data_IF_994276997247
#
_entry.id   IF_994276997247
#
_cell.length_a   1.000
_cell.length_b   1.000
_cell.length_c   1.000
_cell.angle_alpha   90.00
_cell.angle_beta   90.00
_cell.angle_gamma   90.00
#
_symmetry.space_group_name_H-M   'P 1'
#
loop_
_entity.id
_entity.type
_entity.pdbx_description
1 polymer ?
#
# COMPACT_ATOMS: atom_id res chain seq x y z
N UNK A 1 -15.78 6.54 5.99
CA UNK A 1 -16.44 5.17 5.96
C UNK A 1 -15.87 4.21 7.22
N UNK A 2 -14.96 4.31 8.13
CA UNK A 2 -13.98 3.81 9.14
C UNK A 2 -14.59 4.00 10.32
N UNK A 3 -14.35 5.87 10.01
CA UNK A 3 -14.94 6.70 11.62
C UNK A 3 -16.99 6.23 11.39
N UNK A 4 -17.25 6.24 10.69
CA UNK A 4 -19.03 5.94 10.82
C UNK A 4 -19.13 4.55 10.93
N UNK A 5 -18.08 3.07 10.63
CA UNK A 5 -18.18 1.99 11.43
C UNK A 5 -18.25 1.77 12.59
N UNK A 6 -16.92 2.48 13.15
CA UNK A 6 -16.66 2.24 15.04
C UNK A 6 -18.15 2.78 15.39
N UNK A 7 -18.59 4.14 14.61
CA UNK A 7 -19.55 4.71 15.69
C UNK A 7 -20.98 3.97 15.81
N UNK A 8 -21.02 3.12 14.66
CA UNK A 8 -22.12 2.15 14.74
C UNK A 8 -21.75 1.03 15.49
N UNK A 9 -20.83 0.38 15.63
CA UNK A 9 -20.61 -0.58 16.83
C UNK A 9 -20.39 0.13 17.64
N UNK A 10 -19.39 0.88 18.09
CA UNK A 10 -19.92 1.32 19.85
C UNK A 10 -21.40 1.80 20.03
N UNK A 11 -22.10 2.56 19.52
CA UNK A 11 -23.31 2.05 19.33
C UNK A 11 -24.69 0.61 19.42
N UNK A 12 -23.74 -0.08 18.94
CA UNK A 12 -24.50 -1.69 19.26
C UNK A 12 -23.80 -2.48 20.17
N UNK A 13 -22.96 -1.71 20.51
CA UNK A 13 -21.86 -2.39 21.59
C UNK A 13 -21.23 -3.91 21.28
N UNK A 14 -20.93 -3.66 20.02
CA UNK A 14 -19.80 -4.88 19.06
C UNK A 14 -18.93 -4.33 19.08
N UNK A 15 -17.89 -4.98 18.51
CA UNK A 15 -16.54 -4.74 18.10
C UNK A 15 -16.72 -4.05 16.53
N UNK A 16 -15.92 -3.08 15.64
CA UNK A 16 -15.87 -2.97 14.42
C UNK A 16 -15.21 -3.79 14.12
N UNK A 17 -15.42 -4.47 12.62
CA UNK A 17 -14.73 -5.58 11.95
C UNK A 17 -14.05 -4.96 10.10
N UNK A 18 -13.87 -5.05 9.63
CA UNK A 18 -13.35 -5.07 8.28
C UNK A 18 -12.89 -5.88 7.90
N UNK A 19 -14.00 -6.34 6.79
CA UNK A 19 -13.17 -7.67 5.63
C UNK A 19 -12.56 -7.19 4.66
N UNK A 20 -11.67 -8.17 4.58
CA UNK A 20 -10.67 -7.35 3.20
C UNK A 20 -10.23 -9.22 2.49
N UNK A 21 -9.53 -9.11 1.26
CA UNK A 21 -8.93 -10.22 1.01
C UNK A 21 -7.72 -10.07 0.51
N UNK A 22 -7.03 -11.12 0.88
CA UNK A 22 -5.71 -11.52 0.30
C UNK A 22 -5.92 -12.78 -0.20
N UNK A 23 -5.08 -13.06 -1.61
CA UNK A 23 -4.36 -12.23 -2.39
C UNK A 23 -5.53 -11.48 -2.92
N UNK A 24 -5.14 -9.98 -3.60
CA UNK A 24 -6.46 -9.03 -4.09
C UNK A 24 -7.37 -9.90 -5.03
N UNK A 25 -8.48 -9.50 -4.99
CA UNK A 25 -9.50 -10.17 -6.19
C UNK A 25 -9.15 -10.49 -7.27
N UNK A 26 -8.78 -9.09 -8.02
CA UNK A 26 -8.23 -9.05 -9.08
C UNK A 26 -7.09 -9.36 -9.44
N UNK A 27 -6.27 -9.52 -8.56
CA UNK A 27 -4.70 -9.70 -9.09
C UNK A 27 -4.82 -11.68 -9.29
N UNK A 28 -6.27 -12.15 -8.54
CA UNK A 28 -6.09 -13.50 -8.58
C UNK A 28 -6.53 -13.90 -10.16
N UNK A 29 -7.73 -13.03 -10.35
CA UNK A 29 -8.44 -12.92 -11.99
C UNK A 29 -7.18 -12.85 -12.76
N UNK A 30 -6.57 -12.13 -12.66
CA UNK A 30 -5.69 -11.42 -13.68
C UNK A 30 -4.73 -13.58 -14.03
N UNK A 31 -4.25 -13.75 -12.99
CA UNK A 31 -3.76 -15.28 -13.43
C UNK A 31 -4.39 -16.03 -13.51
N UNK A 32 -6.16 -16.57 -13.10
CA UNK A 32 -6.95 -17.39 -14.23
C UNK A 32 -6.83 -16.98 -15.05
N UNK A 33 -6.80 -15.81 -15.56
CA UNK A 33 -7.06 -15.42 -16.95
C UNK A 33 -5.71 -15.40 -17.73
N UNK A 34 -4.41 -15.63 -17.12
CA UNK A 34 -3.30 -15.25 -17.75
C UNK A 34 -3.02 -13.65 -18.45
N UNK A 35 -4.06 -12.54 -18.08
CA UNK A 35 -3.96 -11.46 -18.40
C UNK A 35 -3.65 -10.57 -17.09
N UNK A 36 -1.99 -10.54 -17.19
CA UNK A 36 -1.47 -8.97 -16.47
C UNK A 36 -2.02 -7.53 -16.44
N UNK A 37 -2.72 -7.08 -17.74
CA UNK A 37 -3.40 -6.15 -17.39
C UNK A 37 -4.62 -5.93 -16.41
N UNK A 38 -4.86 -7.29 -16.02
CA UNK A 38 -6.44 -6.97 -15.12
C UNK A 38 -5.73 -6.68 -13.92
N UNK A 39 -4.48 -6.78 -13.51
CA UNK A 39 -4.18 -6.89 -12.13
C UNK A 39 -4.00 -5.04 -12.18
N UNK A 40 -4.61 -4.64 -11.21
CA UNK A 40 -4.04 -3.31 -10.96
C UNK A 40 -3.15 -2.95 -9.73
N UNK A 41 -2.46 -1.54 -10.28
CA UNK A 41 -1.44 -1.21 -9.11
C UNK A 41 -1.88 -1.25 -8.02
N UNK A 42 -0.53 -1.61 -7.14
CA UNK A 42 -1.25 -1.57 -5.73
C UNK A 42 -0.95 -0.39 -4.78
N UNK A 43 -1.79 -0.20 -4.50
CA UNK A 43 -1.25 1.51 -3.70
C UNK A 43 -0.63 0.96 -2.02
N UNK A 44 -1.28 -0.17 -1.61
CA UNK A 44 -0.93 -0.79 -0.54
C UNK A 44 -0.47 -1.82 0.38
N UNK A 45 0.45 -2.42 1.15
CA UNK A 45 0.66 -3.69 0.99
C UNK A 45 -0.33 -3.95 1.78
N UNK A 46 -0.12 -5.53 2.40
CA UNK A 46 -1.35 -6.34 3.45
C UNK A 46 -0.88 -5.61 4.66
N UNK A 47 0.02 -5.31 5.47
CA UNK A 47 0.78 -4.70 6.34
C UNK A 47 0.71 -3.67 6.51
N UNK A 48 1.04 -2.59 5.33
CA UNK A 48 0.68 -1.06 5.38
C UNK A 48 -1.06 -0.86 5.83
N UNK A 49 -1.93 -1.54 4.99
CA UNK A 49 -3.59 -1.89 4.91
C UNK A 49 -3.86 -1.98 6.33
N UNK A 50 -3.16 -2.98 7.18
CA UNK A 50 -3.75 -3.47 8.31
C UNK A 50 -2.88 -2.26 9.55
N UNK A 51 -2.21 -1.81 9.51
CA UNK A 51 -1.34 -0.69 10.43
C UNK A 51 -2.54 0.17 9.88
N UNK A 52 -3.15 0.92 9.11
CA UNK A 52 -3.76 2.00 8.66
C UNK A 52 -5.12 1.54 9.39
N UNK A 53 -5.48 0.58 9.37
CA UNK A 53 -6.67 0.10 10.24
C UNK A 53 -6.60 0.17 11.70
N UNK A 54 -5.58 -0.17 12.10
CA UNK A 54 -5.44 -0.06 13.27
C UNK A 54 -4.79 1.12 13.85
N UNK A 55 -4.64 2.47 12.95
CA UNK A 55 -4.30 3.50 13.56
C UNK A 55 -5.72 4.65 13.54
N UNK A 56 -6.73 4.03 12.29
CA UNK A 56 -8.32 4.18 12.50
C UNK A 56 -9.27 3.82 13.11
N UNK A 57 -8.25 2.98 14.08
CA UNK A 57 -8.89 2.32 15.48
C UNK A 57 -9.77 1.64 15.27
N UNK A 58 -10.15 0.58 14.15
CA UNK A 58 -10.70 -0.67 14.02
C UNK A 58 -10.17 -1.91 14.98
N UNK A 59 -11.16 -2.58 15.50
CA UNK A 59 -10.71 -3.55 16.26
C UNK A 59 -10.39 -4.92 15.71
N UNK A 60 -11.11 -5.19 14.85
CA UNK A 60 -10.71 -6.97 14.04
C UNK A 60 -10.40 -6.04 12.28
N UNK A 61 -9.25 -6.69 12.22
CA UNK A 61 -9.53 -7.01 10.61
C UNK A 61 -9.28 -8.50 10.09
N UNK A 62 -10.51 -8.83 9.53
CA UNK A 62 -10.54 -10.49 8.75
C UNK A 62 -10.06 -10.17 7.12
N UNK A 63 -8.76 -11.04 7.02
CA UNK A 63 -8.35 -11.17 5.51
C UNK A 63 -9.11 -12.74 5.37
N UNK A 64 -9.80 -12.58 4.48
CA UNK A 64 -10.35 -13.79 3.80
C UNK A 64 -9.47 -14.15 2.45
N UNK A 65 -8.82 -15.24 2.60
CA UNK A 65 -7.89 -15.47 1.38
C UNK A 65 -9.02 -16.55 -0.04
N UNK A 66 -8.61 -15.32 -0.95
CA UNK A 66 -9.36 -15.21 -1.80
C UNK A 66 -8.98 -15.96 -2.97
N UNK A 67 -9.73 -17.24 -3.08
CA UNK A 67 -9.50 -18.58 -3.58
C UNK A 67 -10.75 -19.00 -4.62
N UNK A 68 -10.50 -20.15 -5.67
CA UNK A 68 -11.89 -20.25 -6.21
C UNK A 68 -12.88 -20.63 -5.29
N UNK A 69 -12.72 -21.23 -4.06
CA UNK A 69 -13.72 -21.95 -3.27
C UNK A 69 -14.20 -20.61 -2.72
N UNK A 70 -14.18 -19.04 -2.37
CA UNK A 70 -14.65 -18.40 -1.92
C UNK A 70 -14.79 -17.09 -3.19
N UNK A 71 -14.33 -17.42 -4.65
CA UNK A 71 -14.67 -16.61 -5.69
C UNK A 71 -15.73 -17.36 -6.47
N UNK A 72 -16.10 -18.76 -6.22
CA UNK A 72 -17.31 -19.41 -6.13
C UNK A 72 -19.07 -19.00 -5.76
N UNK A 73 -18.35 -18.60 -4.44
CA UNK A 73 -19.72 -18.69 -3.54
C UNK A 73 -20.82 -17.94 -4.48
N UNK A 74 -22.26 -18.62 -4.39
CA UNK A 74 -23.38 -17.45 -4.29
C UNK A 74 -23.26 -16.15 -3.37
N UNK A 75 -23.94 -15.52 -3.92
CA UNK A 75 -23.52 -14.17 -2.86
C UNK A 75 -25.24 -14.33 -1.43
N UNK A 76 -25.86 -15.41 -1.59
CA UNK A 76 -26.41 -16.18 -0.73
C UNK A 76 -25.38 -17.00 0.02
N UNK A 77 -24.56 -17.62 -0.48
CA UNK A 77 -23.84 -18.57 0.22
C UNK A 77 -23.00 -18.08 1.29
N UNK A 78 -22.19 -16.47 0.64
CA UNK A 78 -21.45 -15.92 0.85
C UNK A 78 -21.93 -14.77 1.87
N UNK A 79 -22.93 -14.60 2.04
CA UNK A 79 -24.06 -13.69 3.41
C UNK A 79 -23.90 -14.71 4.08
N UNK A 80 -24.31 -16.00 4.36
CA UNK A 80 -24.96 -17.34 5.36
C UNK A 80 -23.55 -17.25 5.84
N UNK A 81 -22.65 -17.89 5.53
CA UNK A 81 -21.42 -18.05 5.86
C UNK A 81 -20.18 -17.39 5.94
N UNK A 82 -19.82 -16.23 5.93
CA UNK A 82 -19.04 -14.95 5.70
C UNK A 82 -19.47 -14.33 6.93
N UNK A 83 -20.87 -13.45 6.34
CA UNK A 83 -21.47 -12.35 7.06
C UNK A 83 -21.88 -12.89 8.87
N UNK A 84 -22.69 -13.83 8.41
CA UNK A 84 -23.79 -14.75 9.32
C UNK A 84 -23.26 -15.65 10.62
N UNK A 85 -22.96 -16.48 9.69
CA UNK A 85 -22.20 -17.65 10.37
C UNK A 85 -20.74 -17.44 10.92
N UNK A 86 -19.71 -16.60 10.54
CA UNK A 86 -18.48 -17.00 10.15
C UNK A 86 -18.11 -15.43 11.18
N UNK A 87 -18.76 -14.10 11.00
CA UNK A 87 -19.02 -13.24 11.52
C UNK A 87 -19.63 -12.60 12.58
N UNK A 88 -21.33 -13.12 13.00
CA UNK A 88 -22.10 -13.04 13.90
C UNK A 88 -22.46 -11.24 13.56
N UNK A 89 -22.26 -11.08 11.99
CA UNK A 89 -22.86 -9.39 11.65
C UNK A 89 -23.93 -9.24 12.16
N UNK A 90 -23.45 -7.70 12.64
CA UNK A 90 -25.33 -7.15 13.24
C UNK A 90 -25.59 -5.71 12.19
N UNK A 91 -24.25 -5.74 11.79
CA UNK A 91 -24.54 -4.33 10.52
C UNK A 91 -23.56 -4.55 9.71
N UNK A 92 -23.89 -4.32 8.55
CA UNK A 92 -22.96 -4.14 7.43
C UNK A 92 -23.05 -2.70 6.90
N UNK A 93 -22.11 -2.19 6.48
CA UNK A 93 -21.57 -1.09 5.69
C UNK A 93 -20.84 -1.36 4.67
N UNK A 94 -21.62 -0.51 3.11
CA UNK A 94 -21.14 -0.77 2.16
C UNK A 94 -20.70 0.24 1.48
N UNK A 95 -20.05 0.50 0.45
CA UNK A 95 -19.97 1.60 -0.44
C UNK A 95 -21.08 1.47 -1.38
N UNK A 96 -21.78 2.35 -2.29
CA UNK A 96 -22.70 2.91 -3.17
C UNK A 96 -22.52 1.88 -4.56
N UNK A 97 -21.44 1.13 -5.25
CA UNK A 97 -21.02 0.61 -6.19
C UNK A 97 -20.95 -1.13 -5.65
N UNK A 98 -21.27 -1.40 -4.33
CA UNK A 98 -20.76 -2.50 -3.82
C UNK A 98 -21.63 -3.72 -4.68
N UNK A 99 -20.91 -5.04 -5.17
CA UNK A 99 -21.13 -6.13 -5.36
C UNK A 99 -20.48 -7.06 -4.92
N UNK A 100 -20.88 -7.96 -4.75
CA UNK A 100 -20.24 -9.09 -4.04
C UNK A 100 -20.93 -10.99 -4.56
N UNK A 101 -20.20 -11.90 -4.40
CA UNK A 101 -20.75 -13.19 -4.72
C UNK A 101 -20.13 -13.60 -5.93
N UNK A 102 -20.39 -14.73 -6.70
CA UNK A 102 -19.85 -15.94 -7.89
C UNK A 102 -20.20 -14.18 -8.99
N UNK A 103 -19.51 -13.83 -9.66
CA UNK A 103 -19.92 -12.91 -11.21
C UNK A 103 -20.02 -12.06 -10.62
N UNK A 104 -20.02 -11.46 -9.24
CA UNK A 104 -20.25 -10.17 -8.77
C UNK A 104 -22.25 -9.83 -8.68
N UNK A 105 -22.89 -11.30 -8.57
CA UNK A 105 -24.54 -11.56 -9.20
C UNK A 105 -24.83 -10.70 -7.67
N UNK A 106 -24.52 -10.82 -6.60
CA UNK A 106 -24.93 -9.96 -4.97
C UNK A 106 -25.16 -8.60 -5.48
N UNK A 107 -25.61 -7.55 -4.89
CA UNK A 107 -25.64 -5.68 -5.11
C UNK A 107 -26.25 -5.97 -3.64
N UNK A 108 -26.67 -4.42 -3.38
CA UNK A 108 -27.11 -3.74 -1.86
C UNK A 108 -28.54 -4.51 -2.08
N UNK A 109 -29.37 -4.51 -2.45
CA UNK A 109 -31.05 -5.14 -2.48
C UNK A 109 -31.06 -6.30 -1.74
N UNK A 110 -30.44 -7.23 -2.34
CA UNK A 110 -29.83 -8.45 -2.05
C UNK A 110 -29.04 -8.65 -0.80
N UNK A 111 -28.37 -8.14 -0.34
CA UNK A 111 -27.37 -7.62 1.08
C UNK A 111 -28.73 -7.06 2.03
N UNK A 112 -30.09 -6.23 1.42
CA UNK A 112 -30.43 -5.21 2.67
C UNK A 112 -31.86 -6.19 2.84
N UNK A 113 -32.03 -7.12 1.98
CA UNK A 113 -32.65 -8.26 1.65
C UNK A 113 -32.68 -9.33 2.83
N UNK A 114 -31.61 -9.86 2.84
CA UNK A 114 -30.65 -11.08 3.91
C UNK A 114 -30.48 -10.42 4.98
N UNK A 115 -30.33 -9.16 5.09
CA UNK A 115 -30.31 -8.74 6.43
C UNK A 115 -31.14 -8.94 7.39
N UNK A 116 -32.64 -8.13 6.81
CA UNK A 116 -33.85 -8.50 7.07
C UNK A 116 -34.32 -9.69 7.79
N UNK A 117 -33.89 -10.96 6.92
CA UNK A 117 -34.38 -11.91 6.89
C UNK A 117 -33.33 -13.03 8.26
N UNK A 118 -32.06 -12.76 8.22
CA UNK A 118 -30.68 -12.88 9.47
C UNK A 118 -30.83 -12.05 10.45
N UNK A 119 -31.59 -10.88 10.75
CA UNK A 119 -31.32 -10.06 11.79
C UNK A 119 -29.98 -9.33 11.78
N UNK A 120 -29.72 -9.10 10.57
CA UNK A 120 -28.77 -7.47 10.94
C UNK A 120 -29.09 -6.46 9.88
N UNK A 121 -28.76 -5.36 10.22
CA UNK A 121 -28.79 -3.64 9.08
C UNK A 121 -27.83 -3.74 8.00
N UNK A 122 -28.13 -3.22 7.40
CA UNK A 122 -27.31 -3.16 6.18
C UNK A 122 -27.47 -1.27 5.83
N UNK A 123 -26.15 -1.00 5.43
CA UNK A 123 -26.56 0.30 5.16
C UNK A 123 -25.51 0.96 3.48
N UNK A 124 -25.65 1.78 3.26
CA UNK A 124 -24.90 2.09 2.31
C UNK A 124 -24.47 3.61 2.38
N UNK A 125 -22.87 3.62 2.25
CA UNK A 125 -22.17 5.13 2.21
C UNK A 125 -22.29 5.40 0.75
N UNK A 126 -23.06 6.73 0.50
CA UNK A 126 -22.28 7.67 -0.61
C UNK A 126 -21.22 7.80 -0.94
N UNK A 127 -20.58 8.20 -1.93
CA UNK A 127 -19.51 8.77 -2.63
C UNK A 127 -18.72 9.37 -1.68
N UNK A 128 -17.73 9.93 -1.11
CA UNK A 128 -17.31 10.71 -0.65
C UNK A 128 -16.05 12.12 -1.09
N UNK A 129 -16.46 12.80 -1.32
CA UNK A 129 -15.37 13.95 -1.97
C UNK A 129 -14.65 14.94 -1.32
N UNK A 130 -13.29 15.23 -1.57
CA UNK A 130 -12.32 16.07 -0.98
C UNK A 130 -12.47 17.36 -2.12
N UNK A 131 -12.35 18.29 -2.09
CA UNK A 131 -12.48 19.23 -2.98
C UNK A 131 -13.07 19.15 -4.57
N UNK A 132 -13.97 18.50 -4.18
CA UNK A 132 -15.11 18.37 -5.66
C UNK A 132 -14.18 17.17 -6.03
N UNK A 133 -13.09 16.20 -5.88
CA UNK A 133 -12.87 15.01 -6.38
C UNK A 133 -13.31 13.99 -5.86
N UNK A 134 -14.31 12.71 -6.01
CA UNK A 134 -14.65 11.48 -5.56
C UNK A 134 -13.38 11.13 -5.19
N UNK A 135 -13.52 10.82 -3.78
CA UNK A 135 -12.23 10.14 -3.00
C UNK A 135 -11.97 8.34 -3.77
N UNK A 136 -11.46 8.00 -4.44
CA UNK A 136 -11.65 6.68 -5.16
C UNK A 136 -10.21 5.66 -5.09
N UNK A 137 -10.07 4.98 -5.40
CA UNK A 137 -8.43 3.67 -5.49
C UNK A 137 -8.44 4.14 -7.13
N UNK A 138 -9.24 4.68 -8.04
CA UNK A 138 -8.37 4.77 -9.23
C UNK A 138 -7.68 6.50 -9.42
N UNK A 139 -8.56 7.56 -8.53
CA UNK A 139 -7.78 8.65 -8.42
C UNK A 139 -6.69 8.35 -7.92
N UNK A 140 -6.60 8.10 -7.01
CA UNK A 140 -5.14 7.76 -6.21
C UNK A 140 -4.36 7.06 -7.05
N UNK A 141 -4.28 6.38 -7.57
CA UNK A 141 -3.59 5.22 -8.37
C UNK A 141 -3.25 6.57 -9.75
N UNK A 142 -3.93 7.10 -10.54
CA UNK A 142 -3.79 8.11 -11.64
C UNK A 142 -2.65 9.09 -10.94
N UNK A 143 -3.01 9.81 -9.65
CA UNK A 143 -2.12 10.59 -8.99
C UNK A 143 -1.03 9.82 -8.69
N UNK A 144 -0.70 8.66 -8.12
CA UNK A 144 0.42 8.03 -7.80
C UNK A 144 1.03 7.81 -9.09
N UNK A 145 1.04 7.23 -10.23
CA UNK A 145 1.32 6.84 -11.32
C UNK A 145 1.56 8.45 -12.35
N UNK A 146 0.92 9.46 -11.73
CA UNK A 146 1.43 10.67 -12.36
C UNK A 146 2.69 11.43 -12.13
N UNK A 147 2.90 10.88 -10.35
CA UNK A 147 3.79 11.71 -9.74
C UNK A 147 3.25 12.86 -8.83
N UNK A 148 1.78 12.57 -9.03
CA UNK A 148 1.46 14.11 -8.06
C UNK A 148 1.35 13.61 -6.83
N UNK A 149 1.81 14.10 -5.89
CA UNK A 149 2.46 13.57 -4.79
C UNK A 149 1.40 14.02 -3.30
N UNK A 150 1.36 15.24 -4.02
CA UNK A 150 0.49 16.30 -2.90
C UNK A 150 -1.16 15.96 -3.49
N UNK A 151 -1.88 15.46 -4.63
CA UNK A 151 -2.82 15.05 -4.79
C UNK A 151 -2.73 13.72 -4.30
N UNK A 152 -2.18 12.26 -4.33
CA UNK A 152 -2.02 11.68 -4.00
C UNK A 152 -2.38 11.72 -2.16
N UNK A 153 -1.70 12.42 -1.51
CA UNK A 153 -1.46 12.45 0.22
C UNK A 153 -3.04 13.65 0.33
N UNK A 154 -3.55 14.14 -0.05
CA UNK A 154 -5.05 14.66 -0.31
C UNK A 154 -6.04 13.42 -0.09
N UNK A 155 -6.08 12.72 -1.14
CA UNK A 155 -6.93 11.97 -1.48
C UNK A 155 -6.62 10.53 -0.54
N UNK A 156 -5.41 10.22 -0.16
CA UNK A 156 -5.58 9.14 1.39
C UNK A 156 -5.42 10.12 2.62
N UNK A 157 -5.62 11.40 2.42
CA UNK A 157 -5.33 11.52 3.77
C UNK A 157 -4.32 12.25 4.53
N UNK A 158 -3.12 11.40 3.80
CA UNK A 158 -1.57 11.49 4.86
C UNK A 158 -0.86 10.83 3.52
N UNK A 159 0.40 11.31 3.93
CA UNK A 159 1.76 10.81 2.36
C UNK A 159 1.43 9.28 2.06
N UNK A 160 1.50 9.50 0.60
CA UNK A 160 1.44 7.81 0.20
C UNK A 160 2.96 7.50 1.07
N UNK A 161 2.40 6.05 1.44
CA UNK A 161 3.85 5.42 2.89
C UNK A 161 3.80 3.79 1.74
N UNK A 162 5.52 3.00 2.36
CA UNK A 162 5.58 1.91 1.78
C UNK A 162 5.91 1.84 3.26
N UNK A 163 5.95 0.15 3.61
CA UNK A 163 6.50 -0.38 5.17
C UNK A 163 6.94 -1.44 4.70
N UNK A 164 7.73 -2.28 5.61
CA UNK A 164 8.42 -3.38 5.18
C UNK A 164 9.98 -3.76 6.16
N UNK A 165 10.57 -4.48 5.97
CA UNK A 165 11.48 -5.22 6.55
C UNK A 165 12.41 -4.63 5.58
N UNK A 166 14.00 -4.03 6.54
CA UNK A 166 14.86 -3.79 5.59
C UNK A 166 15.38 -5.11 5.23
N UNK A 167 16.26 -5.20 3.88
CA UNK A 167 16.42 -6.26 3.21
C UNK A 167 18.14 -5.93 2.86
N UNK A 168 18.52 -7.51 2.96
CA UNK A 168 19.93 -7.24 1.60
C UNK A 168 19.52 -6.52 0.27
N UNK A 169 20.35 -5.66 -0.37
CA UNK A 169 20.27 -5.43 -1.77
C UNK A 169 21.50 -6.27 -2.34
N UNK A 170 22.04 -5.20 -3.83
CA UNK A 170 22.78 -5.83 -4.43
C UNK A 170 24.55 -4.77 -3.76
N UNK A 171 24.40 -4.70 -3.07
CA UNK A 171 25.63 -3.71 -2.28
C UNK A 171 26.20 -2.39 -3.14
N UNK A 172 25.79 -1.86 -4.61
CA UNK A 172 26.68 -1.46 -5.47
C UNK A 172 26.63 -0.01 -4.87
N UNK A 173 25.43 0.61 -4.09
CA UNK A 173 25.14 1.64 -3.68
C UNK A 173 26.29 2.16 -2.12
N UNK A 174 26.72 0.66 -1.78
CA UNK A 174 27.56 0.90 -0.74
C UNK A 174 29.26 1.16 -0.96
N UNK A 175 29.37 0.41 -2.49
CA UNK A 175 30.80 1.06 -3.36
C UNK A 175 30.79 2.33 -3.72
N UNK A 176 29.53 3.06 -4.37
CA UNK A 176 29.45 4.47 -4.96
C UNK A 176 29.37 5.35 -3.36
N UNK A 177 29.50 4.95 -2.55
CA UNK A 177 29.30 5.68 -0.94
C UNK A 177 28.02 6.03 -0.72
N UNK A 178 27.12 5.19 -1.31
CA UNK A 178 25.43 6.06 -0.97
C UNK A 178 24.70 4.65 -0.60
N UNK A 179 25.15 4.49 0.72
CA UNK A 179 24.44 3.41 1.05
C UNK A 179 22.69 3.59 1.42
N UNK A 180 21.81 2.30 0.87
CA UNK A 180 20.40 1.84 0.55
C UNK A 180 19.91 1.43 1.60
N UNK A 181 18.73 1.59 1.68
CA UNK A 181 17.80 0.82 2.60
C UNK A 181 16.80 0.34 1.38
N UNK A 182 16.98 -1.16 1.58
CA UNK A 182 16.38 -2.15 0.71
C UNK A 182 15.13 -2.40 1.05
N UNK A 183 13.51 -2.04 0.44
CA UNK A 183 12.56 -2.85 0.78
C UNK A 183 11.47 -3.53 -0.36
N UNK A 184 11.36 -4.76 0.00
CA UNK A 184 10.81 -5.66 -1.21
C UNK A 184 9.23 -5.61 -1.36
N UNK A 185 8.65 -5.60 -2.34
CA UNK A 185 7.61 -5.70 -2.33
C UNK A 185 7.22 -6.89 -2.64
N UNK A 186 6.07 -7.30 -2.29
CA UNK A 186 4.86 -8.48 -2.13
C UNK A 186 4.57 -8.74 -3.95
N UNK A 187 4.20 -7.53 -4.21
CA UNK A 187 3.14 -7.58 -5.67
C UNK A 187 4.35 -7.38 -6.79
N UNK A 188 3.42 -7.07 -7.94
CA UNK A 188 4.23 -7.13 -9.07
C UNK A 188 4.38 -5.64 -9.53
N UNK A 189 3.59 -4.74 -9.48
CA UNK A 189 3.34 -3.70 -9.83
C UNK A 189 2.90 -2.16 -9.01
N UNK A 190 4.15 -1.73 -8.26
CA UNK A 190 3.68 -0.81 -7.27
C UNK A 190 3.00 0.43 -8.07
N UNK A 191 2.00 1.58 -7.35
CA UNK A 191 1.40 2.60 -8.08
C UNK A 191 2.32 3.81 -8.44
N UNK A 192 3.23 3.67 -7.83
CA UNK A 192 4.16 4.90 -8.02
C UNK A 192 5.82 4.50 -8.57
N UNK A 193 6.30 5.29 -9.38
CA UNK A 193 7.65 5.08 -10.19
C UNK A 193 8.69 6.27 -10.10
N UNK A 194 9.75 5.57 -9.80
CA UNK A 194 11.05 7.09 -9.97
C UNK A 194 11.87 7.57 -8.85
N UNK A 195 12.01 8.70 -8.77
CA UNK A 195 12.87 9.16 -8.26
C UNK A 195 12.42 10.33 -7.15
N UNK A 196 12.05 9.66 -5.97
CA UNK A 196 11.24 10.76 -4.46
C UNK A 196 12.42 11.25 -3.56
N UNK A 197 11.81 12.68 -3.12
CA UNK A 197 12.43 13.35 -1.92
C UNK A 197 11.49 12.12 -0.68
N UNK A 198 12.20 11.73 0.25
CA UNK A 198 11.26 10.69 1.09
C UNK A 198 11.50 11.35 2.59
N UNK A 199 10.53 10.90 3.25
CA UNK A 199 10.50 10.68 5.00
C UNK A 199 11.03 9.47 5.23
N UNK A 200 12.22 8.73 6.10
CA UNK A 200 12.33 7.30 6.65
C UNK A 200 11.70 7.56 8.36
N UNK A 201 10.81 6.76 8.78
CA UNK A 201 10.44 6.29 10.26
C UNK A 201 10.68 5.09 10.50
N UNK A 202 10.68 4.59 11.78
CA UNK A 202 11.55 3.73 12.87
C UNK A 202 12.62 2.98 12.67
N UNK A 203 13.69 4.01 12.04
CA UNK A 203 15.06 4.17 12.70
C UNK A 203 15.51 5.06 14.23
N UNK A 204 14.84 6.09 13.95
CA UNK A 204 15.25 7.02 14.94
C UNK A 204 13.68 7.61 15.64
N UNK A 205 13.82 8.53 16.50
CA UNK A 205 12.90 8.87 17.50
C UNK A 205 12.02 10.10 16.55
N UNK A 206 13.14 10.40 15.74
CA UNK A 206 12.51 11.68 14.30
C UNK A 206 12.85 11.14 12.88
N UNK A 207 11.68 11.49 11.92
CA UNK A 207 12.01 10.65 10.87
C UNK A 207 13.31 11.35 9.93
N UNK A 208 13.88 10.55 9.43
CA UNK A 208 15.33 11.23 8.82
C UNK A 208 14.87 11.32 7.46
N UNK A 209 15.18 12.55 6.78
CA UNK A 209 15.50 12.72 5.09
C UNK A 209 15.93 12.07 4.33
N UNK A 210 15.40 11.35 3.13
CA UNK A 210 16.21 10.94 2.68
C UNK A 210 15.84 10.95 1.15
N UNK A 211 16.49 10.15 -0.16
CA UNK A 211 16.01 10.12 -1.68
C UNK A 211 16.13 8.63 -2.13
N UNK A 212 14.62 8.39 -2.57
CA UNK A 212 14.42 6.80 -2.70
C UNK A 212 14.40 6.81 -4.39
N UNK A 213 14.73 5.92 -4.74
CA UNK A 213 14.26 4.80 -5.88
C UNK A 213 13.19 3.93 -5.86
N UNK A 214 12.02 4.23 -6.60
CA UNK A 214 11.30 3.37 -6.41
C UNK A 214 11.19 2.64 -8.26
N UNK A 215 11.24 1.58 -8.35
CA UNK A 215 11.64 1.06 -9.65
C UNK A 215 10.85 -0.37 -9.64
N UNK A 216 10.59 -0.75 -10.95
CA UNK A 216 10.44 -2.51 -11.20
C UNK A 216 11.82 -2.99 -11.92
N UNK A 217 12.73 -3.66 -11.33
CA UNK A 217 13.63 -4.13 -12.27
C UNK A 217 13.33 -5.07 -13.22
N UNK A 218 13.36 -5.33 -14.47
CA UNK A 218 12.99 -6.44 -15.18
C UNK A 218 14.41 -7.27 -14.43
N UNK A 219 13.81 -8.66 -14.44
CA UNK A 219 14.90 -9.66 -14.38
C UNK A 219 15.28 -10.56 -15.60
N UNK A 220 16.34 -10.69 -16.60
CA UNK A 220 16.50 -11.79 -16.90
C UNK A 220 17.74 -12.46 -16.21
N UNK A 221 17.79 -12.26 -15.40
CA UNK A 221 18.66 -13.68 -14.31
C UNK A 221 17.55 -14.20 -13.62
N UNK A 222 17.52 -15.69 -13.40
CA UNK A 222 16.85 -16.35 -12.52
C UNK A 222 17.40 -16.38 -10.64
N UNK A 223 18.53 -15.88 -10.97
CA UNK A 223 19.40 -15.72 -9.40
C UNK A 223 18.97 -14.02 -9.17
N UNK A 224 18.45 -13.51 -9.94
CA UNK A 224 17.80 -12.18 -9.17
C UNK A 224 16.40 -12.35 -7.94
N UNK A 225 17.66 -11.82 -6.88
CA UNK A 225 16.48 -12.35 -5.84
C UNK A 225 15.52 -11.20 -5.49
N UNK A 226 14.96 -10.50 -6.46
CA UNK A 226 13.51 -9.80 -6.64
C UNK A 226 12.74 -9.95 -7.55
N UNK A 227 13.22 -11.28 -8.13
CA UNK A 227 12.63 -12.16 -9.15
C UNK A 227 11.21 -10.71 -10.24
N UNK A 228 12.47 -9.80 -11.04
CA UNK A 228 11.38 -8.51 -11.64
C UNK A 228 9.95 -7.92 -10.59
N UNK A 229 10.22 -7.90 -9.33
CA UNK A 229 9.31 -7.36 -8.23
C UNK A 229 9.92 -5.67 -7.76
N UNK A 230 8.95 -4.94 -7.65
CA UNK A 230 9.32 -3.75 -7.60
C UNK A 230 10.23 -3.69 -6.23
N UNK A 231 10.67 -2.55 -6.27
CA UNK A 231 11.91 -1.85 -5.28
C UNK A 231 12.03 -0.94 -4.48
N UNK A 232 12.04 -0.38 -3.40
CA UNK A 232 11.91 0.43 -2.85
C UNK A 232 13.61 0.75 -2.23
N UNK A 233 14.53 1.59 -2.90
CA UNK A 233 15.95 1.56 -2.51
C UNK A 233 15.72 3.02 -2.07
N UNK A 234 16.10 3.31 -0.70
CA UNK A 234 15.95 4.42 0.01
C UNK A 234 17.79 4.87 0.64
N UNK A 235 18.37 6.04 0.35
CA UNK A 235 19.21 6.51 0.53
C UNK A 235 18.91 7.40 1.93
N UNK A 236 19.55 7.53 2.88
CA UNK A 236 19.17 8.56 4.36
C UNK A 236 20.44 9.70 3.71
N UNK A 237 20.21 10.89 3.64
CA UNK A 237 20.77 11.97 3.04
C UNK A 237 21.79 12.33 4.38
N UNK A 238 21.47 12.40 5.36
CA UNK A 238 22.51 13.41 6.87
C UNK A 238 22.05 11.93 7.78
N UNK A 239 22.68 10.56 7.93
CA UNK A 239 22.97 9.65 8.81
C UNK A 239 23.67 9.81 10.14
N UNK A 240 22.81 10.28 11.13
CA UNK A 240 23.01 10.48 12.46
C UNK A 240 24.28 9.58 12.82
N UNK A 241 25.68 10.37 13.78
CA UNK A 241 26.78 9.47 14.10
C UNK A 241 26.47 8.02 14.54
N UNK A 242 25.53 8.43 15.88
CA UNK A 242 25.39 7.28 16.50
C UNK A 242 25.10 6.51 15.59
N UNK A 243 23.73 5.95 14.26
CA UNK A 243 23.52 5.39 13.41
C UNK A 243 24.34 5.13 12.66
N UNK A 244 24.95 6.12 11.96
CA UNK A 244 26.32 5.23 11.10
C UNK A 244 27.23 4.26 11.60
N UNK A 245 27.34 4.35 13.30
CA UNK A 245 28.49 3.31 13.92
C UNK A 245 27.28 1.97 14.15
N UNK A 246 25.96 2.04 14.47
CA UNK A 246 25.52 0.77 14.36
C UNK A 246 25.04 0.36 13.26
N UNK A 247 24.59 0.94 12.07
CA UNK A 247 24.00 0.45 11.02
C UNK A 247 25.42 0.01 10.46
N UNK A 248 27.03 0.00 10.49
CA UNK A 248 27.76 -0.32 10.28
C UNK A 248 28.16 -1.46 10.02
N UNK A 249 27.55 -2.14 11.42
CA UNK A 249 27.44 -3.21 11.59
C UNK A 249 25.98 -4.73 11.37
N UNK A 250 25.64 -3.93 10.46
CA UNK A 250 24.20 -4.39 9.98
C UNK A 250 22.89 -4.05 10.81
N UNK A 251 22.68 -3.75 11.91
CA UNK A 251 21.49 -3.69 12.75
C UNK A 251 20.36 -2.67 12.06
N UNK A 252 20.16 -2.21 10.92
CA UNK A 252 19.27 -1.75 10.27
C UNK A 252 18.40 -2.77 9.50
N UNK A 253 18.80 -4.22 9.14
CA UNK A 253 18.80 -5.12 8.60
C UNK A 253 17.61 -6.60 9.21
N UNK A 254 16.58 -6.42 8.95
CA UNK A 254 15.44 -7.15 9.56
C UNK A 254 14.48 -5.97 10.28
N UNK A 255 15.06 -4.89 10.79
CA UNK A 255 14.03 -3.73 11.19
C UNK A 255 13.05 -3.27 10.24
N UNK A 256 12.00 -3.20 10.96
CA UNK A 256 10.90 -2.35 9.88
C UNK A 256 10.67 -0.72 9.85
N UNK A 257 10.68 -0.29 8.70
CA UNK A 257 10.96 1.23 8.29
C UNK A 257 9.15 1.29 7.42
N UNK A 258 9.36 2.60 7.81
CA UNK A 258 8.29 3.18 6.94
C UNK A 258 8.60 4.25 6.36
N UNK A 259 8.21 4.22 4.47
CA UNK A 259 8.82 5.47 4.03
C UNK A 259 7.72 6.27 3.40
N UNK A 260 8.23 7.45 3.52
CA UNK A 260 7.24 8.46 3.01
C UNK A 260 7.09 8.68 2.03
N UNK A 261 6.82 8.66 0.75
CA UNK A 261 7.20 9.20 -0.68
C UNK A 261 5.91 11.20 -0.51
N UNK A 262 6.84 12.21 -0.82
CA UNK A 262 6.50 13.64 -0.55
C UNK A 262 6.75 14.02 -1.58
N UNK A 263 7.51 14.00 -1.96
CA UNK A 263 7.88 14.47 -3.48
C UNK A 263 8.56 13.76 -4.85
N UNK A 264 7.76 13.73 -5.91
CA UNK A 264 8.77 13.01 -7.19
C UNK A 264 9.86 13.98 -8.01
N UNK A 265 11.32 14.06 -7.85
CA UNK A 265 11.95 14.15 -8.56
C UNK A 265 12.10 14.74 -10.04
N UNK A 266 12.05 13.20 -10.06
CA UNK A 266 11.75 12.91 -11.56
C UNK A 266 12.00 11.61 -12.13
N UNK A 267 11.21 10.91 -13.33
CA UNK A 267 11.26 9.38 -13.40
C UNK A 267 12.72 8.64 -13.40
N UNK A 268 12.94 7.38 -13.81
CA UNK A 268 14.01 6.42 -13.79
C UNK A 268 15.13 7.01 -14.39
N UNK A 269 16.20 7.28 -14.56
CA UNK A 269 17.27 6.97 -15.34
C UNK A 269 17.86 6.33 -16.18
N UNK A 270 18.56 5.92 -17.18
CA UNK A 270 19.55 5.11 -17.62
C UNK A 270 20.91 5.60 -18.03
N UNK A 271 21.70 4.92 -17.03
CA UNK A 271 23.29 5.31 -16.88
C UNK A 271 24.29 4.63 -17.65
N UNK A 272 25.18 5.26 -18.40
CA UNK A 272 25.89 4.32 -19.45
C UNK A 272 27.12 4.17 -18.51
N UNK A 273 27.31 4.60 -17.29
CA UNK A 273 29.21 4.09 -16.46
C UNK A 273 28.07 4.65 -15.28
N UNK A 274 29.65 3.87 -14.40
CA UNK A 274 28.74 4.17 -12.79
C UNK A 274 29.55 5.38 -12.03
N UNK A 275 30.26 6.56 -13.15
CA UNK A 275 30.81 7.45 -12.80
C UNK A 275 29.34 8.02 -12.97
N UNK A 276 28.36 8.44 -14.29
CA UNK A 276 27.15 9.27 -14.48
C UNK A 276 26.05 8.99 -14.11
N UNK A 277 26.07 7.29 -13.19
CA UNK A 277 24.89 7.02 -12.08
C UNK A 277 25.51 7.83 -10.64
N UNK A 278 26.88 7.72 -10.53
CA UNK A 278 27.28 8.71 -9.39
C UNK A 278 27.02 9.98 -8.99
N UNK A 279 27.01 10.30 -10.22
CA UNK A 279 26.57 11.95 -10.43
C UNK A 279 25.37 12.44 -10.36
N UNK A 280 24.68 11.13 -11.05
CA UNK A 280 22.97 11.15 -10.86
C UNK A 280 22.36 10.95 -9.29
N UNK A 281 22.75 10.17 -8.49
CA UNK A 281 22.64 9.83 -7.49
C UNK A 281 23.03 11.49 -6.71
N UNK A 282 24.03 11.45 -6.58
CA UNK A 282 24.46 12.78 -5.92
C UNK A 282 23.26 14.07 -6.16
N UNK A 283 23.20 14.20 -7.38
CA UNK A 283 22.13 15.12 -7.76
C UNK A 283 20.70 15.23 -7.17
N UNK A 284 20.23 14.08 -7.27
CA UNK A 284 19.08 13.56 -6.25
C UNK A 284 18.94 14.24 -5.10
N UNK A 285 20.21 13.63 -4.36
CA UNK A 285 20.75 13.84 -2.96
C UNK A 285 20.52 15.74 -2.83
N UNK A 286 21.26 16.16 -3.99
CA UNK A 286 20.69 17.88 -3.88
C UNK A 286 19.47 18.75 -4.08
N UNK A 287 18.69 17.09 -4.86
CA UNK A 287 17.33 18.12 -4.94
C UNK A 287 16.36 17.62 -4.05
N UNK A 288 16.97 16.86 -3.26
CA UNK A 288 15.73 16.29 -2.50
C UNK A 288 16.29 17.33 -1.23
N UNK A 289 17.43 17.22 -1.12
CA UNK A 289 18.19 18.72 0.39
C UNK A 289 17.01 19.82 -0.10
N UNK A 290 17.30 20.58 -1.53
CA UNK A 290 16.32 21.55 -2.01
C UNK A 290 15.33 21.71 -1.25
N UNK A 291 14.34 20.78 -1.71
CA UNK A 291 13.05 20.40 -1.05
C UNK A 291 12.71 20.11 0.20
N UNK A 292 13.26 20.00 0.57
CA UNK A 292 13.09 19.95 2.41
C UNK A 292 14.05 21.21 3.05
N UNK A 293 14.26 22.25 2.11
CA UNK A 293 14.90 23.63 3.03
C UNK A 293 13.36 24.75 2.35
N UNK A 294 12.74 23.99 1.12
CA UNK A 294 11.59 24.75 0.78
C UNK A 294 10.39 24.59 0.99
N UNK A 295 10.52 23.49 1.74
CA UNK A 295 8.65 22.93 2.02
C UNK A 295 8.81 22.46 2.98
#
# INVERSE_FOLDING_TARGET
>A
MLALLRNEAAHRGVPSCVVTFEPHPRDVFARWKNDPHLAPARIATLRDKLCELANCGIDHCVVLPFQRTLAELSPEEFVQRILVHGLGARYVLVGDDFRFGAKRAGDYNLLDSMGTQHGFDVARMMSYEVHGIRVSSSEVRDALAGGDMPRAATLLGRPYSISGHVVHGRKLGRELGFRTLNLRFSHWKPAASGIFAVKVLGLTEHPLMGVANLGIRPSLDPTDVNGGRGLLETHVLDWPQTLSQQLLGGEAYGKIIRVDLLHKLHDELKYDSLESLTRGIAQDCDDARRFFQHG
#
